data_IF_655620888895
#
_entry.id   IF_655620888895
#
_cell.length_a   1.000
_cell.length_b   1.000
_cell.length_c   1.000
_cell.angle_alpha   90.00
_cell.angle_beta   90.00
_cell.angle_gamma   90.00
#
_symmetry.space_group_name_H-M   'P 1'
#
loop_
_entity.id
_entity.type
_entity.pdbx_description
1 polymer ?
2 non-polymer ?
3 water ?
#
# COMPACT_ATOMS: atom_id res chain seq x y z
N UNK A 1 2.31 9.87 -24.04
CA UNK A 1 1.98 8.53 -24.51
C UNK A 1 0.57 8.49 -25.06
N UNK A 2 0.07 7.28 -25.21
CA UNK A 2 -1.33 7.07 -25.56
C UNK A 2 -2.17 7.62 -24.40
N UNK A 3 -3.45 7.89 -24.65
CA UNK A 3 -4.35 8.38 -23.61
C UNK A 3 -3.89 9.71 -23.03
N UNK A 4 -3.67 10.69 -23.91
CA UNK A 4 -3.27 12.02 -23.47
C UNK A 4 -4.39 13.02 -23.68
N UNK A 5 -5.37 13.00 -22.78
CA UNK A 5 -6.46 13.97 -22.82
C UNK A 5 -6.86 14.31 -21.39
N UNK A 6 -7.82 15.21 -21.25
CA UNK A 6 -8.33 15.56 -19.94
C UNK A 6 -9.38 14.55 -19.52
N UNK A 7 -8.94 13.52 -18.79
CA UNK A 7 -9.82 12.44 -18.39
C UNK A 7 -9.66 12.10 -16.91
N UNK A 8 -10.77 12.03 -16.19
CA UNK A 8 -10.77 11.45 -14.86
C UNK A 8 -10.96 9.94 -15.05
N UNK A 9 -9.91 9.17 -14.78
CA UNK A 9 -9.94 7.74 -15.03
C UNK A 9 -10.07 6.93 -13.75
N UNK A 10 -11.12 6.14 -13.65
CA UNK A 10 -11.35 5.30 -12.48
C UNK A 10 -11.00 3.85 -12.79
N UNK A 11 -9.89 3.38 -12.24
CA UNK A 11 -9.42 2.02 -12.48
C UNK A 11 -9.93 1.06 -11.41
N UNK A 12 -10.87 0.20 -11.78
CA UNK A 12 -11.42 -0.78 -10.85
C UNK A 12 -10.82 -2.15 -11.14
N UNK A 13 -10.04 -2.65 -10.18
CA UNK A 13 -9.28 -3.88 -10.38
C UNK A 13 -9.77 -5.03 -9.50
N UNK A 14 -10.02 -6.17 -10.13
CA UNK A 14 -10.46 -7.38 -9.43
C UNK A 14 -9.32 -7.89 -8.55
N UNK A 15 -9.63 -8.14 -7.28
CA UNK A 15 -8.67 -8.74 -6.37
C UNK A 15 -9.33 -9.82 -5.54
N UNK A 16 -10.29 -10.51 -6.16
CA UNK A 16 -11.10 -11.49 -5.44
C UNK A 16 -10.45 -12.87 -5.44
N UNK A 17 -11.08 -13.81 -4.73
CA UNK A 17 -10.56 -15.15 -4.58
C UNK A 17 -10.61 -16.00 -5.84
N UNK A 18 -11.25 -15.46 -6.89
CA UNK A 18 -11.35 -16.16 -8.16
C UNK A 18 -10.02 -16.19 -8.90
N UNK A 19 -9.11 -15.32 -8.49
CA UNK A 19 -7.78 -15.23 -9.11
C UNK A 19 -6.77 -16.10 -8.36
N UNK A 20 -6.05 -16.95 -9.10
CA UNK A 20 -4.97 -17.73 -8.50
C UNK A 20 -3.82 -16.80 -8.11
N UNK A 21 -3.17 -17.10 -6.99
CA UNK A 21 -2.08 -16.26 -6.48
C UNK A 21 -0.99 -16.05 -7.54
N UNK A 22 -0.66 -17.12 -8.26
CA UNK A 22 0.32 -17.06 -9.33
C UNK A 22 -0.01 -16.00 -10.37
N UNK A 23 -1.27 -15.95 -10.80
CA UNK A 23 -1.72 -14.96 -11.78
C UNK A 23 -1.75 -13.55 -11.22
N UNK A 24 -2.06 -13.43 -9.93
CA UNK A 24 -2.07 -12.14 -9.26
C UNK A 24 -0.67 -11.53 -9.27
N UNK A 25 0.32 -12.33 -8.88
CA UNK A 25 1.70 -11.89 -8.79
C UNK A 25 2.33 -11.68 -10.17
N UNK A 26 2.23 -12.68 -11.02
CA UNK A 26 2.89 -12.66 -12.32
C UNK A 26 2.19 -11.82 -13.40
N UNK A 27 0.87 -11.65 -13.29
CA UNK A 27 0.12 -11.03 -14.37
C UNK A 27 -0.77 -9.86 -13.98
N UNK A 28 -1.63 -10.05 -12.97
CA UNK A 28 -2.62 -9.03 -12.60
C UNK A 28 -1.98 -7.71 -12.19
N UNK A 29 -1.09 -7.75 -11.21
CA UNK A 29 -0.42 -6.53 -10.75
C UNK A 29 0.50 -5.91 -11.82
N UNK A 30 1.33 -6.72 -12.52
CA UNK A 30 2.10 -6.11 -13.61
C UNK A 30 1.23 -5.55 -14.73
N UNK A 31 0.05 -6.12 -14.93
CA UNK A 31 -0.87 -5.61 -15.94
C UNK A 31 -1.34 -4.22 -15.57
N UNK A 32 -1.73 -4.04 -14.32
CA UNK A 32 -2.18 -2.74 -13.82
C UNK A 32 -1.07 -1.71 -13.97
N UNK A 33 0.17 -2.15 -13.78
CA UNK A 33 1.32 -1.27 -13.95
C UNK A 33 1.52 -0.88 -15.42
N UNK A 34 1.38 -1.84 -16.32
CA UNK A 34 1.56 -1.57 -17.75
C UNK A 34 0.44 -0.70 -18.29
N UNK A 35 -0.77 -0.87 -17.76
CA UNK A 35 -1.91 -0.04 -18.14
C UNK A 35 -1.63 1.42 -17.81
N UNK A 36 -1.02 1.65 -16.65
CA UNK A 36 -0.73 3.00 -16.19
C UNK A 36 0.41 3.63 -16.99
N UNK A 37 1.32 2.79 -17.48
CA UNK A 37 2.38 3.27 -18.36
C UNK A 37 1.80 3.86 -19.65
N UNK A 38 0.58 3.44 -19.99
CA UNK A 38 -0.08 3.92 -21.20
C UNK A 38 -0.81 5.23 -20.95
N UNK A 39 -0.65 5.79 -19.76
CA UNK A 39 -1.38 7.00 -19.39
C UNK A 39 -0.42 8.17 -19.19
N UNK A 40 -0.85 9.36 -19.62
CA UNK A 40 -0.14 10.59 -19.30
C UNK A 40 -0.81 11.25 -18.09
N UNK A 41 -0.44 10.79 -16.90
CA UNK A 41 -0.93 11.37 -15.66
C UNK A 41 -0.26 12.72 -15.42
N UNK A 42 -1.06 13.79 -15.48
CA UNK A 42 -0.54 15.13 -15.28
C UNK A 42 -1.67 16.09 -14.92
N UNK A 43 -1.30 17.28 -14.44
CA UNK A 43 -2.27 18.27 -13.99
C UNK A 43 -3.35 18.61 -15.02
N UNK A 44 -2.94 18.76 -16.28
CA UNK A 44 -3.88 19.12 -17.34
C UNK A 44 -4.31 17.93 -18.20
N UNK A 45 -3.93 16.72 -17.79
CA UNK A 45 -4.22 15.54 -18.56
C UNK A 45 -5.04 14.52 -17.76
N UNK A 46 -4.51 13.30 -17.63
CA UNK A 46 -5.24 12.23 -16.96
C UNK A 46 -5.09 12.30 -15.44
N UNK A 47 -6.22 12.22 -14.74
CA UNK A 47 -6.20 12.07 -13.28
C UNK A 47 -6.71 10.69 -12.92
N UNK A 48 -5.88 9.93 -12.21
CA UNK A 48 -6.17 8.53 -11.92
C UNK A 48 -6.84 8.31 -10.57
N UNK A 49 -7.86 7.46 -10.57
CA UNK A 49 -8.41 6.90 -9.34
C UNK A 49 -8.29 5.40 -9.48
N UNK A 50 -7.88 4.73 -8.41
CA UNK A 50 -7.73 3.28 -8.46
C UNK A 50 -8.30 2.62 -7.22
N UNK A 51 -9.01 1.51 -7.42
CA UNK A 51 -9.49 0.71 -6.32
C UNK A 51 -9.35 -0.78 -6.66
N UNK A 52 -9.29 -1.59 -5.61
CA UNK A 52 -9.28 -3.04 -5.77
C UNK A 52 -10.52 -3.58 -5.09
N UNK A 53 -11.34 -4.34 -5.81
CA UNK A 53 -12.56 -4.86 -5.20
C UNK A 53 -12.49 -6.35 -4.85
N UNK A 54 -12.78 -6.64 -3.59
CA UNK A 54 -12.89 -7.99 -3.09
C UNK A 54 -14.25 -8.12 -2.42
N UNK A 55 -14.25 -8.40 -1.12
CA UNK A 55 -15.49 -8.37 -0.35
C UNK A 55 -16.03 -6.95 -0.35
N UNK A 56 -15.12 -6.00 -0.34
CA UNK A 56 -15.45 -4.59 -0.46
C UNK A 56 -14.49 -3.93 -1.44
N UNK A 57 -14.69 -2.64 -1.71
CA UNK A 57 -13.78 -1.92 -2.57
C UNK A 57 -12.80 -1.10 -1.73
N UNK A 58 -11.50 -1.34 -1.94
CA UNK A 58 -10.49 -0.57 -1.23
C UNK A 58 -9.88 0.48 -2.16
N UNK A 59 -9.92 1.74 -1.72
CA UNK A 59 -9.39 2.84 -2.51
C UNK A 59 -7.90 3.00 -2.24
N UNK A 60 -7.09 2.81 -3.27
CA UNK A 60 -5.64 2.89 -3.10
C UNK A 60 -5.05 4.18 -3.66
N UNK A 61 -5.68 4.74 -4.69
CA UNK A 61 -5.27 6.04 -5.22
C UNK A 61 -6.45 7.01 -5.22
N UNK A 62 -6.37 8.03 -4.39
CA UNK A 62 -7.41 9.05 -4.33
C UNK A 62 -7.37 9.95 -5.56
N UNK A 63 -8.54 10.22 -6.13
CA UNK A 63 -8.63 11.12 -7.28
C UNK A 63 -8.12 12.51 -6.91
N UNK A 64 -7.36 13.11 -7.83
CA UNK A 64 -6.79 14.46 -7.67
C UNK A 64 -5.65 14.56 -6.65
N UNK A 65 -5.26 13.43 -6.05
CA UNK A 65 -4.12 13.41 -5.15
C UNK A 65 -2.81 13.49 -5.94
N UNK A 66 -1.67 13.43 -5.26
CA UNK A 66 -0.39 13.50 -5.94
C UNK A 66 -0.14 12.30 -6.85
N UNK A 67 -0.39 11.09 -6.35
CA UNK A 67 -0.21 9.89 -7.14
C UNK A 67 -1.22 9.81 -8.28
N UNK A 68 -2.34 10.49 -8.12
CA UNK A 68 -3.37 10.57 -9.15
C UNK A 68 -2.85 11.19 -10.43
N UNK A 69 -1.99 12.19 -10.30
CA UNK A 69 -1.47 12.91 -11.46
C UNK A 69 0.05 12.80 -11.56
N UNK A 70 0.60 11.72 -11.01
CA UNK A 70 2.02 11.43 -11.12
C UNK A 70 2.21 9.93 -11.33
N UNK A 71 2.74 9.57 -12.49
CA UNK A 71 2.84 8.16 -12.87
C UNK A 71 3.80 7.39 -11.98
N UNK A 72 4.91 8.03 -11.62
CA UNK A 72 5.93 7.43 -10.76
C UNK A 72 5.35 7.02 -9.41
N UNK A 73 4.60 7.93 -8.78
CA UNK A 73 4.00 7.67 -7.48
C UNK A 73 2.88 6.64 -7.56
N UNK A 74 2.16 6.62 -8.68
CA UNK A 74 1.07 5.68 -8.86
C UNK A 74 1.56 4.24 -8.98
N UNK A 75 2.67 4.07 -9.70
CA UNK A 75 3.25 2.74 -9.87
C UNK A 75 3.71 2.16 -8.53
N UNK A 76 4.23 3.02 -7.67
CA UNK A 76 4.65 2.61 -6.34
C UNK A 76 3.49 2.06 -5.53
N UNK A 77 2.36 2.76 -5.56
CA UNK A 77 1.16 2.30 -4.87
C UNK A 77 0.64 0.97 -5.43
N UNK A 78 0.59 0.87 -6.75
CA UNK A 78 0.16 -0.35 -7.41
C UNK A 78 1.08 -1.50 -7.04
N UNK A 79 2.39 -1.21 -7.01
CA UNK A 79 3.39 -2.22 -6.67
C UNK A 79 3.26 -2.68 -5.22
N UNK A 80 2.77 -1.80 -4.36
CA UNK A 80 2.63 -2.10 -2.94
C UNK A 80 1.51 -3.11 -2.67
N UNK A 81 0.70 -3.40 -3.68
CA UNK A 81 -0.35 -4.40 -3.56
C UNK A 81 0.25 -5.78 -3.29
N UNK A 82 1.47 -6.00 -3.80
CA UNK A 82 2.16 -7.27 -3.61
C UNK A 82 2.56 -7.53 -2.17
N UNK A 83 2.48 -6.51 -1.32
CA UNK A 83 2.81 -6.68 0.10
C UNK A 83 1.58 -7.03 0.92
N UNK A 84 0.42 -7.02 0.29
CA UNK A 84 -0.83 -7.37 0.97
C UNK A 84 -1.13 -8.85 0.85
N UNK A 85 -2.20 -9.29 1.50
CA UNK A 85 -2.64 -10.69 1.43
C UNK A 85 -3.57 -10.98 0.25
N UNK A 86 -3.74 -9.99 -0.63
CA UNK A 86 -4.53 -10.18 -1.85
C UNK A 86 -3.91 -11.26 -2.74
N UNK A 87 -4.73 -11.95 -3.53
CA UNK A 87 -6.18 -11.78 -3.69
C UNK A 87 -7.01 -12.71 -2.80
N UNK A 88 -8.23 -12.30 -2.48
CA UNK A 88 -9.15 -13.11 -1.70
C UNK A 88 -10.57 -12.56 -1.75
N UNK A 89 -11.53 -13.36 -1.29
CA UNK A 89 -12.88 -12.90 -1.07
C UNK A 89 -13.81 -12.98 -2.26
N UNK A 90 -15.00 -12.39 -2.12
CA UNK A 90 -15.99 -12.36 -3.17
C UNK A 90 -15.66 -11.29 -4.20
N UNK A 91 -16.48 -11.18 -5.24
CA UNK A 91 -16.22 -10.23 -6.30
C UNK A 91 -17.26 -9.11 -6.30
N UNK A 92 -17.06 -8.11 -5.45
CA UNK A 92 -18.01 -7.02 -5.31
C UNK A 92 -17.75 -5.86 -6.27
N UNK A 93 -18.04 -6.07 -7.54
CA UNK A 93 -17.90 -5.03 -8.56
C UNK A 93 -18.84 -3.87 -8.26
N UNK A 94 -19.99 -4.21 -7.69
CA UNK A 94 -21.02 -3.23 -7.38
C UNK A 94 -20.50 -2.16 -6.43
N UNK A 95 -19.82 -2.59 -5.37
CA UNK A 95 -19.29 -1.67 -4.36
C UNK A 95 -18.29 -0.70 -5.00
N UNK A 96 -17.43 -1.22 -5.86
CA UNK A 96 -16.47 -0.41 -6.60
C UNK A 96 -17.16 0.64 -7.46
N UNK A 97 -18.20 0.22 -8.19
CA UNK A 97 -18.96 1.12 -9.04
C UNK A 97 -19.72 2.15 -8.21
N UNK A 98 -20.18 1.73 -7.04
CA UNK A 98 -20.90 2.61 -6.12
C UNK A 98 -20.01 3.77 -5.67
N UNK A 99 -18.73 3.48 -5.44
CA UNK A 99 -17.78 4.51 -5.03
C UNK A 99 -17.62 5.58 -6.10
N UNK A 100 -17.56 5.16 -7.36
CA UNK A 100 -17.44 6.09 -8.47
C UNK A 100 -18.66 7.00 -8.55
N UNK A 101 -19.85 6.43 -8.39
CA UNK A 101 -21.08 7.20 -8.41
C UNK A 101 -21.12 8.22 -7.26
N UNK A 102 -20.60 7.83 -6.10
CA UNK A 102 -20.54 8.73 -4.95
C UNK A 102 -19.59 9.89 -5.21
N UNK A 103 -18.53 9.63 -5.96
CA UNK A 103 -17.56 10.66 -6.32
C UNK A 103 -18.22 11.72 -7.21
N UNK A 104 -19.09 11.27 -8.10
CA UNK A 104 -19.78 12.17 -9.01
C UNK A 104 -20.85 12.97 -8.27
N UNK A 105 -21.60 12.28 -7.41
CA UNK A 105 -22.64 12.93 -6.61
C UNK A 105 -22.08 14.00 -5.69
N UNK A 106 -20.83 13.84 -5.28
CA UNK A 106 -20.16 14.82 -4.43
C UNK A 106 -19.41 15.85 -5.27
N UNK A 107 -19.49 15.71 -6.59
CA UNK A 107 -18.84 16.62 -7.53
C UNK A 107 -17.35 16.77 -7.27
N UNK A 108 -16.68 15.64 -7.08
CA UNK A 108 -15.25 15.60 -6.85
C UNK A 108 -14.52 15.64 -8.19
N UNK A 109 -15.17 15.08 -9.21
CA UNK A 109 -14.61 15.02 -10.55
C UNK A 109 -14.45 16.41 -11.16
N UNK A 110 -13.53 16.53 -12.12
CA UNK A 110 -13.36 17.78 -12.84
C UNK A 110 -14.55 18.02 -13.75
N UNK A 111 -15.18 19.19 -13.61
CA UNK A 111 -16.40 19.54 -14.32
C UNK A 111 -16.32 19.38 -15.84
N UNK A 112 -15.13 19.61 -16.40
CA UNK A 112 -14.98 19.61 -17.86
C UNK A 112 -14.18 18.42 -18.40
N UNK A 113 -13.82 17.49 -17.53
CA UNK A 113 -13.07 16.32 -17.95
C UNK A 113 -13.99 15.16 -18.31
N UNK A 114 -13.60 14.39 -19.32
CA UNK A 114 -14.31 13.16 -19.64
C UNK A 114 -14.18 12.18 -18.48
N UNK A 115 -15.25 11.45 -18.21
CA UNK A 115 -15.28 10.49 -17.12
C UNK A 115 -15.23 9.06 -17.64
N UNK A 116 -14.17 8.34 -17.27
CA UNK A 116 -13.96 6.99 -17.78
C UNK A 116 -13.71 5.98 -16.67
N UNK A 117 -14.44 4.87 -16.71
CA UNK A 117 -14.22 3.75 -15.80
C UNK A 117 -13.58 2.60 -16.58
N UNK A 118 -12.50 2.05 -16.04
CA UNK A 118 -11.84 0.90 -16.65
C UNK A 118 -11.82 -0.28 -15.68
N UNK A 119 -12.46 -1.38 -16.06
CA UNK A 119 -12.57 -2.54 -15.20
C UNK A 119 -11.67 -3.68 -15.65
N UNK A 120 -10.77 -4.11 -14.77
CA UNK A 120 -9.98 -5.31 -15.00
C UNK A 120 -10.61 -6.46 -14.21
N UNK A 121 -11.13 -7.46 -14.91
CA UNK A 121 -11.79 -8.58 -14.24
C UNK A 121 -11.40 -9.95 -14.81
N UNK A 122 -11.58 -10.99 -14.01
CA UNK A 122 -11.29 -12.35 -14.44
C UNK A 122 -12.48 -13.27 -14.21
N UNK A 123 -13.58 -12.71 -13.71
CA UNK A 123 -14.76 -13.50 -13.44
C UNK A 123 -16.02 -12.67 -13.33
N UNK A 124 -17.12 -13.32 -12.94
CA UNK A 124 -18.41 -12.64 -12.78
C UNK A 124 -18.55 -12.01 -11.41
N UNK A 125 -19.19 -10.83 -11.35
CA UNK A 125 -19.45 -10.19 -10.06
C UNK A 125 -20.53 -10.94 -9.30
N UNK A 126 -20.58 -10.77 -7.98
CA UNK A 126 -21.53 -11.49 -7.14
C UNK A 126 -22.97 -11.17 -7.52
N UNK A 127 -23.21 -9.93 -7.93
CA UNK A 127 -24.54 -9.51 -8.34
C UNK A 127 -24.54 -8.96 -9.76
N UNK A 128 -25.11 -9.72 -10.68
CA UNK A 128 -25.25 -9.29 -12.06
C UNK A 128 -26.15 -8.06 -12.14
N UNK A 129 -27.26 -8.12 -11.40
CA UNK A 129 -28.29 -7.09 -11.45
C UNK A 129 -27.79 -5.75 -10.91
N UNK A 130 -27.18 -5.77 -9.74
CA UNK A 130 -26.76 -4.54 -9.06
C UNK A 130 -25.60 -3.83 -9.78
N UNK A 131 -24.65 -4.60 -10.30
CA UNK A 131 -23.53 -4.00 -11.02
C UNK A 131 -23.98 -3.43 -12.36
N UNK A 132 -24.97 -4.07 -12.98
CA UNK A 132 -25.54 -3.57 -14.22
C UNK A 132 -26.39 -2.33 -13.97
N UNK A 133 -27.09 -2.31 -12.84
CA UNK A 133 -27.89 -1.17 -12.45
C UNK A 133 -27.01 0.06 -12.23
N UNK A 134 -25.87 -0.15 -11.57
CA UNK A 134 -24.94 0.94 -11.29
C UNK A 134 -24.23 1.44 -12.55
N UNK A 135 -23.89 0.51 -13.44
CA UNK A 135 -23.17 0.86 -14.66
C UNK A 135 -24.03 1.70 -15.58
N UNK A 136 -25.33 1.42 -15.63
CA UNK A 136 -26.24 2.19 -16.47
C UNK A 136 -26.49 3.57 -15.86
N UNK A 137 -26.53 3.64 -14.54
CA UNK A 137 -26.66 4.92 -13.85
C UNK A 137 -25.48 5.81 -14.18
N UNK A 138 -24.29 5.23 -14.21
CA UNK A 138 -23.08 5.95 -14.57
C UNK A 138 -23.10 6.41 -16.02
N UNK A 139 -23.41 5.47 -16.92
CA UNK A 139 -23.42 5.76 -18.35
C UNK A 139 -24.48 6.77 -18.73
N UNK A 140 -25.51 6.89 -17.89
CA UNK A 140 -26.55 7.90 -18.09
C UNK A 140 -26.04 9.29 -17.73
N UNK A 141 -24.95 9.34 -16.99
CA UNK A 141 -24.33 10.61 -16.60
C UNK A 141 -23.15 10.94 -17.49
N UNK A 142 -23.01 10.20 -18.59
CA UNK A 142 -21.97 10.46 -19.57
C UNK A 142 -20.68 9.71 -19.32
N UNK A 143 -20.66 8.88 -18.27
CA UNK A 143 -19.48 8.12 -17.94
C UNK A 143 -19.26 6.95 -18.90
N UNK A 144 -18.13 6.97 -19.60
CA UNK A 144 -17.77 5.86 -20.47
C UNK A 144 -17.19 4.72 -19.64
N UNK A 145 -17.59 3.49 -19.98
CA UNK A 145 -17.16 2.31 -19.23
C UNK A 145 -16.44 1.31 -20.12
N UNK A 146 -15.23 0.95 -19.74
CA UNK A 146 -14.43 -0.02 -20.50
C UNK A 146 -14.12 -1.23 -19.64
N UNK A 147 -14.14 -2.41 -20.25
CA UNK A 147 -13.88 -3.66 -19.54
C UNK A 147 -12.75 -4.45 -20.19
N UNK A 148 -11.79 -4.88 -19.38
CA UNK A 148 -10.72 -5.73 -19.87
C UNK A 148 -10.81 -7.10 -19.20
N UNK A 149 -11.29 -8.09 -19.96
CA UNK A 149 -11.47 -9.43 -19.45
C UNK A 149 -10.19 -10.24 -19.46
N UNK A 150 -10.04 -11.14 -18.49
CA UNK A 150 -8.85 -11.96 -18.39
C UNK A 150 -9.18 -13.41 -18.08
N UNK A 151 -8.57 -14.33 -18.82
CA UNK A 151 -8.68 -15.75 -18.52
C UNK A 151 -9.94 -16.43 -19.02
N UNK A 152 -10.09 -17.70 -18.68
CA UNK A 152 -11.20 -18.52 -19.19
C UNK A 152 -12.44 -18.48 -18.30
N UNK A 153 -12.37 -17.74 -17.20
CA UNK A 153 -13.47 -17.70 -16.26
C UNK A 153 -14.40 -16.51 -16.44
N UNK A 154 -14.15 -15.70 -17.45
CA UNK A 154 -14.98 -14.51 -17.68
C UNK A 154 -16.26 -14.83 -18.42
N UNK A 155 -17.23 -13.92 -18.32
CA UNK A 155 -18.48 -14.02 -19.05
C UNK A 155 -18.49 -12.93 -20.13
N UNK A 156 -18.24 -13.33 -21.37
CA UNK A 156 -18.10 -12.39 -22.48
C UNK A 156 -19.35 -11.54 -22.68
N UNK A 157 -20.51 -12.19 -22.69
CA UNK A 157 -21.79 -11.51 -22.85
C UNK A 157 -21.97 -10.42 -21.79
N UNK A 158 -21.77 -10.79 -20.53
CA UNK A 158 -21.95 -9.84 -19.43
C UNK A 158 -21.02 -8.63 -19.55
N UNK A 159 -19.76 -8.88 -19.88
CA UNK A 159 -18.76 -7.82 -20.04
C UNK A 159 -19.17 -6.81 -21.10
N UNK A 160 -19.67 -7.30 -22.22
CA UNK A 160 -20.09 -6.46 -23.34
C UNK A 160 -21.38 -5.71 -23.02
N UNK A 161 -22.23 -6.33 -22.20
CA UNK A 161 -23.48 -5.69 -21.78
C UNK A 161 -23.16 -4.56 -20.80
N UNK A 162 -22.15 -4.78 -19.98
CA UNK A 162 -21.71 -3.80 -18.99
C UNK A 162 -21.12 -2.59 -19.70
N UNK A 163 -20.47 -2.83 -20.83
CA UNK A 163 -19.88 -1.78 -21.65
C UNK A 163 -20.95 -1.00 -22.40
N UNK A 164 -21.91 -1.70 -22.97
CA UNK A 164 -22.98 -1.08 -23.72
C UNK A 164 -23.05 -1.55 -25.16
N UNK A 165 -22.31 -2.62 -25.47
CA UNK A 165 -22.33 -3.21 -26.80
C UNK A 165 -23.28 -4.39 -26.84
N UNK A 166 -23.52 -4.91 -28.04
CA UNK A 166 -24.27 -6.15 -28.19
C UNK A 166 -23.48 -7.25 -27.50
N UNK A 167 -24.17 -8.12 -26.74
CA UNK A 167 -23.51 -9.15 -25.92
C UNK A 167 -22.64 -10.13 -26.71
N UNK A 168 -22.81 -10.17 -28.03
CA UNK A 168 -22.08 -11.12 -28.85
C UNK A 168 -21.51 -10.52 -30.14
N UNK A 169 -22.38 -9.93 -30.95
CA UNK A 169 -22.02 -9.53 -32.31
C UNK A 169 -21.49 -8.10 -32.41
N UNK A 170 -20.72 -7.85 -33.46
CA UNK A 170 -20.21 -6.52 -33.73
C UNK A 170 -18.92 -6.20 -33.00
N UNK A 171 -18.19 -5.22 -33.51
CA UNK A 171 -16.94 -4.79 -32.88
C UNK A 171 -17.22 -3.89 -31.68
N UNK A 172 -16.43 -4.06 -30.63
CA UNK A 172 -16.61 -3.31 -29.41
C UNK A 172 -15.26 -2.75 -28.95
N UNK A 173 -15.03 -1.47 -29.21
CA UNK A 173 -13.76 -0.85 -28.88
C UNK A 173 -13.53 -0.70 -27.39
N UNK A 174 -14.62 -0.68 -26.62
CA UNK A 174 -14.53 -0.53 -25.17
C UNK A 174 -14.42 -1.88 -24.46
N UNK A 175 -14.23 -2.94 -25.23
CA UNK A 175 -14.05 -4.26 -24.65
C UNK A 175 -12.92 -5.05 -25.31
N UNK A 176 -12.14 -5.74 -24.48
CA UNK A 176 -11.13 -6.66 -24.95
C UNK A 176 -10.91 -7.73 -23.89
N UNK A 177 -10.50 -8.92 -24.32
CA UNK A 177 -10.12 -9.96 -23.37
C UNK A 177 -8.84 -10.65 -23.80
N UNK A 178 -8.23 -11.39 -22.89
CA UNK A 178 -6.91 -11.97 -23.13
C UNK A 178 -6.59 -13.11 -22.17
N UNK A 179 -5.76 -14.04 -22.61
CA UNK A 179 -5.25 -15.08 -21.74
C UNK A 179 -4.23 -14.48 -20.78
N UNK A 180 -4.06 -15.10 -19.61
CA UNK A 180 -3.17 -14.61 -18.56
C UNK A 180 -1.75 -14.32 -19.06
N UNK A 181 -1.21 -15.22 -19.87
CA UNK A 181 0.16 -15.09 -20.34
C UNK A 181 0.33 -13.96 -21.34
N UNK A 182 -0.78 -13.49 -21.91
CA UNK A 182 -0.72 -12.54 -23.01
C UNK A 182 -1.28 -11.16 -22.66
N UNK A 183 -1.57 -10.94 -21.38
CA UNK A 183 -2.23 -9.69 -20.97
C UNK A 183 -1.44 -8.43 -21.28
N UNK A 184 -0.12 -8.50 -21.13
CA UNK A 184 0.73 -7.31 -21.32
C UNK A 184 0.93 -6.94 -22.78
N UNK A 185 0.50 -7.80 -23.69
CA UNK A 185 0.61 -7.54 -25.12
C UNK A 185 -0.69 -7.00 -25.70
N UNK A 186 -1.77 -7.10 -24.92
CA UNK A 186 -3.10 -6.72 -25.38
C UNK A 186 -3.52 -5.37 -24.79
N UNK A 187 -3.07 -5.08 -23.59
CA UNK A 187 -3.48 -3.89 -22.86
C UNK A 187 -3.15 -2.59 -23.61
N UNK A 188 -2.04 -2.60 -24.34
CA UNK A 188 -1.62 -1.44 -25.11
C UNK A 188 -2.61 -1.02 -26.17
N UNK A 189 -2.87 -1.89 -27.16
CA UNK A 189 -3.88 -1.62 -28.19
C UNK A 189 -5.26 -1.37 -27.60
N UNK A 190 -5.58 -2.03 -26.48
CA UNK A 190 -6.87 -1.83 -25.83
C UNK A 190 -7.04 -0.40 -25.34
N UNK A 191 -6.05 0.09 -24.59
CA UNK A 191 -6.08 1.47 -24.09
C UNK A 191 -6.08 2.46 -25.24
N UNK A 192 -5.36 2.15 -26.31
CA UNK A 192 -5.32 3.02 -27.48
C UNK A 192 -6.69 3.12 -28.14
N UNK A 193 -7.41 2.01 -28.18
CA UNK A 193 -8.76 2.00 -28.75
C UNK A 193 -9.72 2.75 -27.81
N UNK A 194 -9.57 2.53 -26.51
CA UNK A 194 -10.41 3.19 -25.52
C UNK A 194 -10.24 4.71 -25.56
N UNK A 195 -9.00 5.16 -25.70
CA UNK A 195 -8.70 6.60 -25.78
C UNK A 195 -9.47 7.29 -26.91
N UNK A 196 -9.30 6.79 -28.12
CA UNK A 196 -9.91 7.38 -29.30
C UNK A 196 -11.43 7.49 -29.15
N UNK A 197 -12.05 6.50 -28.54
CA UNK A 197 -13.50 6.47 -28.40
C UNK A 197 -14.01 7.48 -27.38
N UNK A 198 -13.24 7.69 -26.30
CA UNK A 198 -13.62 8.65 -25.27
C UNK A 198 -13.58 10.08 -25.82
N UNK A 199 -12.60 10.35 -26.66
CA UNK A 199 -12.41 11.68 -27.24
C UNK A 199 -13.56 12.10 -28.15
N UNK A 200 -14.28 11.12 -28.68
CA UNK A 200 -15.39 11.38 -29.60
C UNK A 200 -16.49 12.20 -28.95
N UNK B 1 17.60 17.16 8.58
CA UNK B 1 16.65 16.77 9.60
C UNK B 1 17.37 16.35 10.89
N UNK B 2 16.62 15.85 11.86
CA UNK B 2 17.16 15.50 13.17
C UNK B 2 18.03 14.24 13.10
N UNK B 3 17.68 13.34 12.21
CA UNK B 3 18.48 12.14 11.98
C UNK B 3 19.18 12.23 10.64
N UNK B 4 20.51 12.34 10.67
CA UNK B 4 21.29 12.50 9.44
C UNK B 4 22.69 11.90 9.57
N UNK B 5 22.79 10.59 9.37
CA UNK B 5 24.07 9.89 9.45
C UNK B 5 23.98 8.65 8.57
N UNK B 6 25.11 7.99 8.33
CA UNK B 6 25.11 6.73 7.58
C UNK B 6 24.47 5.63 8.43
N UNK B 7 23.16 5.48 8.31
CA UNK B 7 22.42 4.53 9.13
C UNK B 7 21.40 3.75 8.31
N UNK B 8 21.48 2.42 8.39
CA UNK B 8 20.40 1.58 7.91
C UNK B 8 19.37 1.46 9.03
N UNK B 9 18.20 2.06 8.83
CA UNK B 9 17.17 2.08 9.87
C UNK B 9 16.05 1.11 9.56
N UNK B 10 15.87 0.13 10.44
CA UNK B 10 14.82 -0.88 10.29
C UNK B 10 13.63 -0.51 11.16
N UNK B 11 12.60 0.04 10.53
CA UNK B 11 11.38 0.44 11.23
C UNK B 11 10.44 -0.75 11.36
N UNK B 12 10.30 -1.26 12.58
CA UNK B 12 9.38 -2.36 12.83
C UNK B 12 8.12 -1.83 13.50
N UNK B 13 7.00 -1.96 12.79
CA UNK B 13 5.75 -1.35 13.21
C UNK B 13 4.69 -2.38 13.59
N UNK B 14 4.19 -2.29 14.81
CA UNK B 14 3.13 -3.18 15.29
C UNK B 14 1.84 -2.93 14.51
N UNK B 15 1.29 -4.00 13.94
CA UNK B 15 -0.01 -3.93 13.29
C UNK B 15 -0.89 -5.08 13.70
N UNK B 16 -0.73 -5.53 14.95
CA UNK B 16 -1.43 -6.73 15.43
C UNK B 16 -2.80 -6.43 15.99
N UNK B 17 -3.51 -7.49 16.38
CA UNK B 17 -4.87 -7.39 16.89
C UNK B 17 -4.99 -6.71 18.24
N UNK B 18 -3.85 -6.45 18.88
CA UNK B 18 -3.84 -5.77 20.17
C UNK B 18 -4.12 -4.27 20.01
N UNK B 19 -3.90 -3.75 18.81
CA UNK B 19 -4.19 -2.36 18.50
C UNK B 19 -5.63 -2.18 18.03
N UNK B 20 -6.38 -1.31 18.69
CA UNK B 20 -7.74 -0.99 18.25
C UNK B 20 -7.67 -0.27 16.92
N UNK B 21 -8.61 -0.57 16.03
CA UNK B 21 -8.55 -0.04 14.66
C UNK B 21 -8.45 1.47 14.57
N UNK B 22 -9.22 2.18 15.38
CA UNK B 22 -9.23 3.64 15.33
C UNK B 22 -7.90 4.26 15.77
N UNK B 23 -7.17 3.58 16.64
CA UNK B 23 -5.84 4.01 17.02
C UNK B 23 -4.82 3.75 15.91
N UNK B 24 -4.96 2.61 15.24
CA UNK B 24 -4.08 2.28 14.12
C UNK B 24 -4.26 3.27 12.98
N UNK B 25 -5.51 3.56 12.65
CA UNK B 25 -5.84 4.45 11.54
C UNK B 25 -5.48 5.91 11.83
N UNK B 26 -5.83 6.39 13.01
CA UNK B 26 -5.70 7.81 13.33
C UNK B 26 -4.44 8.19 14.12
N UNK B 27 -3.68 7.20 14.57
CA UNK B 27 -2.52 7.49 15.40
C UNK B 27 -1.24 6.75 14.99
N UNK B 28 -1.35 5.44 14.77
CA UNK B 28 -0.19 4.62 14.45
C UNK B 28 0.44 4.98 13.10
N UNK B 29 -0.38 4.99 12.05
CA UNK B 29 0.11 5.34 10.72
C UNK B 29 0.60 6.80 10.60
N UNK B 30 -0.16 7.78 11.15
CA UNK B 30 0.40 9.13 11.13
C UNK B 30 1.68 9.26 11.96
N UNK B 31 1.82 8.42 12.99
CA UNK B 31 3.04 8.42 13.79
C UNK B 31 4.22 7.99 12.94
N UNK B 32 4.05 6.89 12.22
CA UNK B 32 5.09 6.36 11.33
C UNK B 32 5.50 7.40 10.31
N UNK B 33 4.53 8.14 9.78
CA UNK B 33 4.78 9.20 8.81
C UNK B 33 5.60 10.33 9.44
N UNK B 34 5.20 10.77 10.62
CA UNK B 34 5.92 11.82 11.34
C UNK B 34 7.34 11.37 11.67
N UNK B 35 7.49 10.09 11.98
CA UNK B 35 8.79 9.52 12.30
C UNK B 35 9.72 9.65 11.09
N UNK B 36 9.18 9.31 9.91
CA UNK B 36 9.96 9.31 8.69
C UNK B 36 10.36 10.72 8.28
N UNK B 37 9.50 11.68 8.60
CA UNK B 37 9.80 13.09 8.35
C UNK B 37 10.98 13.60 9.17
N UNK B 38 11.38 12.82 10.19
CA UNK B 38 12.53 13.17 11.02
C UNK B 38 13.83 12.64 10.43
N UNK B 39 13.72 11.86 9.36
CA UNK B 39 14.89 11.19 8.79
C UNK B 39 15.38 11.88 7.52
N UNK B 40 16.68 11.87 7.31
CA UNK B 40 17.25 12.31 6.04
C UNK B 40 17.54 11.11 5.16
N UNK B 41 16.52 10.67 4.43
CA UNK B 41 16.66 9.56 3.50
C UNK B 41 17.42 10.02 2.26
N UNK B 42 18.58 9.42 2.03
CA UNK B 42 19.42 9.76 0.89
C UNK B 42 20.47 8.68 0.66
N UNK B 43 21.13 8.71 -0.49
CA UNK B 43 22.17 7.76 -0.82
C UNK B 43 23.28 7.79 0.23
N UNK B 44 23.61 8.99 0.70
CA UNK B 44 24.73 9.19 1.61
C UNK B 44 24.37 9.01 3.08
N UNK B 45 23.08 9.11 3.39
CA UNK B 45 22.64 9.13 4.77
C UNK B 45 21.77 7.92 5.16
N UNK B 46 20.55 8.20 5.60
CA UNK B 46 19.67 7.15 6.09
C UNK B 46 19.08 6.31 4.95
N UNK B 47 19.11 4.99 5.12
CA UNK B 47 18.39 4.07 4.24
C UNK B 47 17.33 3.37 5.08
N UNK B 48 16.09 3.45 4.65
CA UNK B 48 14.97 2.96 5.44
C UNK B 48 14.54 1.56 5.02
N UNK B 49 14.27 0.73 6.02
CA UNK B 49 13.54 -0.52 5.82
C UNK B 49 12.30 -0.42 6.69
N UNK B 50 11.16 -0.89 6.18
CA UNK B 50 9.94 -0.84 6.97
C UNK B 50 9.18 -2.16 6.88
N UNK B 51 8.73 -2.64 8.03
CA UNK B 51 7.88 -3.81 8.06
C UNK B 51 6.78 -3.66 9.10
N UNK B 52 5.68 -4.37 8.89
CA UNK B 52 4.56 -4.38 9.82
C UNK B 52 4.38 -5.81 10.32
N UNK B 53 4.43 -6.00 11.64
CA UNK B 53 4.27 -7.35 12.17
C UNK B 53 2.89 -7.67 12.72
N UNK B 54 2.33 -8.76 12.21
CA UNK B 54 1.08 -9.33 12.70
C UNK B 54 1.38 -10.79 13.04
N UNK B 55 0.64 -11.71 12.44
CA UNK B 55 0.96 -13.13 12.56
C UNK B 55 2.34 -13.38 11.96
N UNK B 56 2.68 -12.60 10.95
CA UNK B 56 4.01 -12.60 10.37
C UNK B 56 4.47 -11.17 10.13
N UNK B 57 5.70 -11.01 9.66
CA UNK B 57 6.21 -9.69 9.31
C UNK B 57 6.06 -9.46 7.82
N UNK B 58 5.39 -8.37 7.45
CA UNK B 58 5.28 -8.01 6.04
C UNK B 58 6.21 -6.83 5.72
N UNK B 59 7.13 -7.07 4.79
CA UNK B 59 8.03 -6.01 4.37
C UNK B 59 7.31 -5.08 3.40
N UNK B 60 7.26 -3.80 3.72
CA UNK B 60 6.59 -2.84 2.86
C UNK B 60 7.56 -1.89 2.17
N UNK B 61 8.72 -1.67 2.79
CA UNK B 61 9.80 -0.92 2.15
C UNK B 61 11.11 -1.71 2.19
N UNK B 62 11.57 -2.14 1.02
CA UNK B 62 12.81 -2.90 0.90
C UNK B 62 14.01 -1.99 1.12
N UNK B 63 14.99 -2.48 1.89
CA UNK B 63 16.20 -1.73 2.16
C UNK B 63 16.97 -1.46 0.87
N UNK B 64 17.50 -0.25 0.74
CA UNK B 64 18.26 0.21 -0.44
C UNK B 64 17.41 0.48 -1.69
N UNK B 65 16.10 0.25 -1.59
CA UNK B 65 15.21 0.50 -2.72
C UNK B 65 14.97 2.00 -2.91
N UNK B 66 14.15 2.35 -3.91
CA UNK B 66 13.82 3.74 -4.19
C UNK B 66 13.18 4.44 -3.00
N UNK B 67 12.15 3.81 -2.43
CA UNK B 67 11.44 4.36 -1.28
C UNK B 67 12.31 4.37 -0.03
N UNK B 68 13.35 3.55 -0.05
CA UNK B 68 14.29 3.47 1.08
C UNK B 68 15.12 4.74 1.18
N UNK B 69 15.32 5.41 0.04
CA UNK B 69 16.18 6.58 -0.02
C UNK B 69 15.42 7.85 -0.36
N UNK B 70 14.09 7.74 -0.42
CA UNK B 70 13.25 8.86 -0.85
C UNK B 70 12.07 9.05 0.09
N UNK B 71 12.06 10.18 0.79
CA UNK B 71 11.05 10.43 1.81
C UNK B 71 9.63 10.46 1.26
N UNK B 72 9.44 11.16 0.15
CA UNK B 72 8.13 11.24 -0.50
C UNK B 72 7.56 9.85 -0.80
N UNK B 73 8.38 9.00 -1.41
CA UNK B 73 7.95 7.66 -1.78
C UNK B 73 7.64 6.81 -0.57
N UNK B 74 8.49 6.94 0.45
CA UNK B 74 8.32 6.20 1.69
C UNK B 74 7.01 6.56 2.39
N UNK B 75 6.68 7.84 2.39
CA UNK B 75 5.44 8.30 3.01
C UNK B 75 4.23 7.75 2.25
N UNK B 76 4.36 7.69 0.93
CA UNK B 76 3.30 7.16 0.08
C UNK B 76 3.02 5.68 0.38
N UNK B 77 4.09 4.92 0.63
CA UNK B 77 3.94 3.51 0.97
C UNK B 77 3.33 3.33 2.36
N UNK B 78 3.78 4.14 3.31
CA UNK B 78 3.24 4.11 4.67
C UNK B 78 1.76 4.49 4.70
N UNK B 79 1.38 5.46 3.87
CA UNK B 79 0.00 5.89 3.80
C UNK B 79 -0.89 4.85 3.11
N UNK B 80 -0.26 3.94 2.37
CA UNK B 80 -0.99 2.88 1.67
C UNK B 80 -1.48 1.82 2.65
N UNK B 81 -0.93 1.84 3.87
CA UNK B 81 -1.35 0.91 4.91
C UNK B 81 -2.79 1.16 5.33
N UNK B 82 -3.28 2.37 5.08
CA UNK B 82 -4.66 2.74 5.42
C UNK B 82 -5.67 2.06 4.50
N UNK B 83 -5.20 1.53 3.38
CA UNK B 83 -6.09 0.81 2.46
C UNK B 83 -6.12 -0.69 2.72
N UNK B 84 -5.33 -1.15 3.69
CA UNK B 84 -5.32 -2.57 4.06
C UNK B 84 -6.35 -2.87 5.14
N UNK B 85 -6.50 -4.15 5.48
CA UNK B 85 -7.43 -4.57 6.53
C UNK B 85 -6.79 -4.59 7.91
N UNK B 86 -5.55 -4.13 8.00
CA UNK B 86 -4.84 -4.01 9.27
C UNK B 86 -5.60 -3.09 10.23
N UNK B 87 -5.42 -3.27 11.55
CA UNK B 87 -4.56 -4.26 12.22
C UNK B 87 -5.30 -5.55 12.56
N UNK B 88 -4.55 -6.64 12.72
CA UNK B 88 -5.10 -7.93 13.12
C UNK B 88 -4.00 -8.93 13.43
N UNK B 89 -4.38 -10.06 14.04
CA UNK B 89 -3.46 -11.16 14.27
C UNK B 89 -2.64 -11.03 15.54
N UNK B 90 -1.86 -12.07 15.83
CA UNK B 90 -0.96 -12.07 16.98
C UNK B 90 0.12 -11.01 16.83
N UNK B 91 0.82 -10.73 17.92
CA UNK B 91 1.89 -9.74 17.92
C UNK B 91 3.24 -10.43 17.80
N UNK B 92 3.64 -10.79 16.59
CA UNK B 92 4.87 -11.54 16.39
C UNK B 92 6.06 -10.62 16.15
N UNK B 93 6.54 -9.99 17.21
CA UNK B 93 7.74 -9.16 17.15
C UNK B 93 8.94 -10.00 16.74
N UNK B 94 8.97 -11.25 17.18
CA UNK B 94 10.06 -12.17 16.92
C UNK B 94 10.34 -12.34 15.42
N UNK B 95 9.29 -12.57 14.64
CA UNK B 95 9.43 -12.76 13.19
C UNK B 95 10.01 -11.51 12.51
N UNK B 96 9.61 -10.34 12.98
CA UNK B 96 10.11 -9.09 12.42
C UNK B 96 11.59 -8.90 12.72
N UNK B 97 11.99 -9.22 13.95
CA UNK B 97 13.39 -9.14 14.35
C UNK B 97 14.22 -10.15 13.57
N UNK B 98 13.61 -11.30 13.27
CA UNK B 98 14.29 -12.36 12.54
C UNK B 98 14.61 -11.93 11.11
N UNK B 99 13.73 -11.14 10.51
CA UNK B 99 13.95 -10.62 9.17
C UNK B 99 15.16 -9.69 9.14
N UNK B 100 15.33 -8.90 10.20
CA UNK B 100 16.49 -8.03 10.32
C UNK B 100 17.76 -8.86 10.41
N UNK B 101 17.69 -9.96 11.16
CA UNK B 101 18.84 -10.85 11.35
C UNK B 101 19.23 -11.51 10.03
N UNK B 102 18.24 -11.82 9.20
CA UNK B 102 18.50 -12.44 7.90
C UNK B 102 19.13 -11.46 6.93
N UNK B 103 18.84 -10.17 7.13
CA UNK B 103 19.44 -9.13 6.31
C UNK B 103 20.94 -9.06 6.55
N UNK B 104 21.33 -9.16 7.81
CA UNK B 104 22.75 -9.12 8.18
C UNK B 104 23.48 -10.35 7.67
N UNK B 105 22.86 -11.53 7.81
CA UNK B 105 23.47 -12.77 7.35
C UNK B 105 23.72 -12.76 5.85
N UNK B 106 22.84 -12.11 5.12
CA UNK B 106 22.95 -12.03 3.67
C UNK B 106 23.81 -10.85 3.24
N UNK B 107 24.26 -10.06 4.21
CA UNK B 107 25.08 -8.87 3.97
C UNK B 107 24.38 -7.85 3.06
N UNK B 108 23.09 -7.65 3.31
CA UNK B 108 22.30 -6.67 2.57
C UNK B 108 22.57 -5.26 3.09
N UNK B 109 22.83 -5.16 4.39
CA UNK B 109 23.19 -3.89 5.01
C UNK B 109 24.49 -3.32 4.45
N UNK B 110 24.62 -2.00 4.49
CA UNK B 110 25.88 -1.36 4.12
C UNK B 110 26.92 -1.68 5.19
N UNK B 111 28.14 -2.00 4.75
CA UNK B 111 29.20 -2.41 5.66
C UNK B 111 29.55 -1.34 6.69
N UNK B 112 29.78 -0.11 6.24
CA UNK B 112 30.25 0.96 7.12
C UNK B 112 29.14 1.85 7.67
N UNK B 113 27.92 1.34 7.71
CA UNK B 113 26.79 2.09 8.24
C UNK B 113 26.32 1.50 9.56
N UNK B 114 25.98 2.36 10.51
CA UNK B 114 25.39 1.92 11.76
C UNK B 114 24.06 1.22 11.51
N UNK B 115 23.77 0.19 12.30
CA UNK B 115 22.53 -0.56 12.16
C UNK B 115 21.58 -0.18 13.29
N UNK B 116 20.38 0.28 12.94
CA UNK B 116 19.44 0.77 13.93
C UNK B 116 18.04 0.19 13.74
N UNK B 117 17.53 -0.46 14.78
CA UNK B 117 16.18 -0.98 14.77
C UNK B 117 15.27 -0.11 15.63
N UNK B 118 14.18 0.38 15.03
CA UNK B 118 13.20 1.18 15.76
C UNK B 118 11.86 0.45 15.83
N UNK B 119 11.45 0.10 17.04
CA UNK B 119 10.21 -0.66 17.23
C UNK B 119 9.09 0.21 17.79
N UNK B 120 8.00 0.33 17.03
CA UNK B 120 6.79 0.98 17.52
C UNK B 120 5.82 -0.10 17.98
N UNK B 121 5.56 -0.14 19.29
CA UNK B 121 4.70 -1.17 19.85
C UNK B 121 3.68 -0.62 20.83
N UNK B 122 2.59 -1.36 21.04
CA UNK B 122 1.54 -0.95 21.95
C UNK B 122 1.34 -1.95 23.07
N UNK B 123 1.88 -3.15 22.90
CA UNK B 123 1.72 -4.21 23.89
C UNK B 123 2.84 -5.21 23.84
N UNK B 124 2.69 -6.30 24.59
CA UNK B 124 3.70 -7.34 24.64
C UNK B 124 3.59 -8.29 23.45
N UNK B 125 4.73 -8.75 22.93
CA UNK B 125 4.75 -9.68 21.79
C UNK B 125 4.18 -11.05 22.14
N UNK B 126 3.95 -11.86 21.12
CA UNK B 126 3.38 -13.20 21.28
C UNK B 126 4.28 -14.06 22.17
N UNK B 127 5.59 -13.99 21.94
CA UNK B 127 6.55 -14.75 22.73
C UNK B 127 7.62 -13.85 23.35
N UNK B 128 7.50 -13.62 24.65
CA UNK B 128 8.45 -12.78 25.38
C UNK B 128 9.87 -13.32 25.28
N UNK B 129 10.02 -14.63 25.49
CA UNK B 129 11.33 -15.26 25.52
C UNK B 129 12.01 -15.28 24.15
N UNK B 130 11.23 -15.50 23.10
CA UNK B 130 11.78 -15.57 21.74
C UNK B 130 12.20 -14.19 21.22
N UNK B 131 11.39 -13.17 21.52
CA UNK B 131 11.68 -11.81 21.09
C UNK B 131 12.91 -11.26 21.81
N UNK B 132 13.03 -11.59 23.09
CA UNK B 132 14.21 -11.20 23.85
C UNK B 132 15.47 -11.89 23.34
N UNK B 133 15.32 -13.15 22.95
CA UNK B 133 16.45 -13.91 22.42
C UNK B 133 16.96 -13.30 21.11
N UNK B 134 16.03 -13.05 20.18
CA UNK B 134 16.39 -12.47 18.88
C UNK B 134 16.96 -11.07 19.00
N UNK B 135 16.43 -10.29 19.93
CA UNK B 135 16.94 -8.93 20.16
C UNK B 135 18.36 -8.98 20.69
N UNK B 136 18.64 -9.93 21.57
CA UNK B 136 19.98 -10.07 22.13
C UNK B 136 20.97 -10.56 21.08
N UNK B 137 20.51 -11.41 20.17
CA UNK B 137 21.32 -11.85 19.04
C UNK B 137 21.66 -10.67 18.13
N UNK B 138 20.73 -9.73 18.00
CA UNK B 138 20.96 -8.55 17.16
C UNK B 138 21.96 -7.61 17.80
N UNK B 139 21.76 -7.31 19.09
CA UNK B 139 22.62 -6.39 19.81
C UNK B 139 24.03 -6.94 19.98
N UNK B 140 24.15 -8.26 19.99
CA UNK B 140 25.45 -8.92 20.06
C UNK B 140 26.21 -8.73 18.75
N UNK B 141 25.48 -8.37 17.69
CA UNK B 141 26.07 -8.14 16.39
C UNK B 141 26.13 -6.65 16.07
N UNK B 142 26.17 -5.84 17.13
CA UNK B 142 26.36 -4.40 16.99
C UNK B 142 25.12 -3.60 16.65
N UNK B 143 23.98 -4.27 16.57
CA UNK B 143 22.73 -3.58 16.23
C UNK B 143 22.13 -2.87 17.43
N UNK B 144 21.86 -1.58 17.27
CA UNK B 144 21.21 -0.79 18.32
C UNK B 144 19.69 -0.90 18.19
N UNK B 145 19.03 -1.09 19.32
CA UNK B 145 17.58 -1.24 19.34
C UNK B 145 16.91 -0.10 20.10
N UNK B 146 15.97 0.57 19.45
CA UNK B 146 15.20 1.63 20.09
C UNK B 146 13.72 1.26 20.07
N UNK B 147 13.03 1.54 21.16
CA UNK B 147 11.63 1.16 21.30
C UNK B 147 10.76 2.36 21.68
N UNK B 148 9.65 2.52 20.97
CA UNK B 148 8.70 3.58 21.26
C UNK B 148 7.36 2.95 21.63
N UNK B 149 7.03 2.94 22.91
CA UNK B 149 5.80 2.33 23.39
C UNK B 149 4.63 3.28 23.33
N UNK B 150 3.46 2.77 22.95
CA UNK B 150 2.27 3.59 22.82
C UNK B 150 1.10 3.02 23.61
N UNK B 151 0.45 3.87 24.40
CA UNK B 151 -0.78 3.49 25.07
C UNK B 151 -0.62 2.89 26.45
N UNK B 152 -1.71 2.34 26.98
CA UNK B 152 -1.74 1.81 28.33
C UNK B 152 -1.32 0.36 28.39
N UNK B 153 -1.40 -0.34 27.26
CA UNK B 153 -1.09 -1.76 27.21
C UNK B 153 0.39 -2.08 27.22
N UNK B 154 1.24 -1.05 27.21
CA UNK B 154 2.67 -1.26 27.16
C UNK B 154 3.23 -1.81 28.47
N UNK B 155 4.27 -2.62 28.34
CA UNK B 155 5.00 -3.11 29.50
C UNK B 155 6.35 -2.42 29.53
N UNK B 156 6.47 -1.41 30.39
CA UNK B 156 7.68 -0.58 30.46
C UNK B 156 8.93 -1.42 30.75
N UNK B 157 8.81 -2.35 31.68
CA UNK B 157 9.93 -3.22 32.05
C UNK B 157 10.43 -4.03 30.86
N UNK B 158 9.50 -4.61 30.10
CA UNK B 158 9.86 -5.41 28.95
C UNK B 158 10.53 -4.57 27.88
N UNK B 159 9.93 -3.42 27.57
CA UNK B 159 10.46 -2.54 26.54
C UNK B 159 11.87 -2.02 26.87
N UNK B 160 12.10 -1.73 28.14
CA UNK B 160 13.42 -1.26 28.57
C UNK B 160 14.45 -2.37 28.48
N UNK B 161 14.06 -3.58 28.84
CA UNK B 161 14.97 -4.72 28.79
C UNK B 161 15.30 -5.08 27.35
N UNK B 162 14.31 -4.96 26.47
CA UNK B 162 14.47 -5.20 25.04
C UNK B 162 15.55 -4.27 24.49
N UNK B 163 15.49 -3.01 24.91
CA UNK B 163 16.45 -2.00 24.51
C UNK B 163 17.85 -2.31 25.07
N UNK B 164 17.89 -2.85 26.28
CA UNK B 164 19.16 -3.22 26.90
C UNK B 164 19.45 -2.46 28.17
N UNK B 165 18.43 -1.75 28.68
CA UNK B 165 18.57 -1.00 29.91
C UNK B 165 18.13 -1.85 31.09
N UNK B 166 18.37 -1.34 32.29
CA UNK B 166 17.80 -1.91 33.49
C UNK B 166 16.27 -1.70 33.41
N UNK B 167 15.50 -2.70 33.84
CA UNK B 167 14.04 -2.68 33.68
C UNK B 167 13.35 -1.51 34.41
N UNK B 168 14.01 -0.93 35.41
CA UNK B 168 13.39 0.12 36.20
C UNK B 168 14.33 1.27 36.53
N UNK B 169 15.53 0.94 37.00
CA UNK B 169 16.48 1.94 37.45
C UNK B 169 17.29 2.54 36.31
N UNK B 170 17.73 3.78 36.49
CA UNK B 170 18.63 4.41 35.54
C UNK B 170 17.92 5.05 34.36
N UNK B 171 18.65 5.91 33.65
CA UNK B 171 18.10 6.57 32.47
C UNK B 171 18.18 5.64 31.27
N UNK B 172 17.25 5.81 30.32
CA UNK B 172 17.22 4.99 29.13
C UNK B 172 16.83 5.82 27.92
N UNK B 173 17.82 6.13 27.08
CA UNK B 173 17.62 7.03 25.95
C UNK B 173 16.99 6.38 24.72
N UNK B 174 17.13 5.07 24.62
CA UNK B 174 16.62 4.34 23.46
C UNK B 174 15.16 3.92 23.67
N UNK B 175 14.57 4.39 24.76
CA UNK B 175 13.17 4.08 25.03
C UNK B 175 12.37 5.31 25.43
N UNK B 176 11.18 5.43 24.86
CA UNK B 176 10.24 6.48 25.23
C UNK B 176 8.82 5.97 25.03
N UNK B 177 7.88 6.51 25.80
CA UNK B 177 6.49 6.15 25.62
C UNK B 177 5.57 7.37 25.59
N UNK B 178 4.32 7.14 25.22
CA UNK B 178 3.37 8.23 25.01
C UNK B 178 1.95 7.69 24.95
N UNK B 179 0.99 8.52 25.33
CA UNK B 179 -0.41 8.19 25.13
C UNK B 179 -0.70 8.30 23.64
N UNK B 180 -1.79 7.68 23.20
CA UNK B 180 -2.14 7.67 21.78
C UNK B 180 -2.24 9.06 21.15
N UNK B 181 -2.93 9.97 21.83
CA UNK B 181 -3.20 11.30 21.28
C UNK B 181 -1.98 12.22 21.25
N UNK B 182 -0.93 11.85 21.95
CA UNK B 182 0.23 12.72 22.07
C UNK B 182 1.44 12.23 21.27
N UNK B 183 1.27 11.16 20.50
CA UNK B 183 2.39 10.48 19.85
C UNK B 183 3.21 11.36 18.91
N UNK B 184 2.56 12.33 18.26
CA UNK B 184 3.22 13.15 17.26
C UNK B 184 4.08 14.25 17.85
N UNK B 185 3.87 14.57 19.12
CA UNK B 185 4.65 15.59 19.81
C UNK B 185 5.86 15.00 20.54
N UNK B 186 5.93 13.68 20.56
CA UNK B 186 6.95 12.98 21.33
C UNK B 186 7.97 12.26 20.45
N UNK B 187 7.54 11.86 19.25
CA UNK B 187 8.41 11.13 18.33
C UNK B 187 9.59 11.98 17.86
N UNK B 188 9.37 13.30 17.80
CA UNK B 188 10.42 14.23 17.41
C UNK B 188 11.60 14.22 18.35
N UNK B 189 11.38 14.58 19.62
CA UNK B 189 12.44 14.52 20.64
C UNK B 189 13.04 13.13 20.80
N UNK B 190 12.23 12.10 20.62
CA UNK B 190 12.68 10.71 20.77
C UNK B 190 13.73 10.35 19.72
N UNK B 191 13.40 10.56 18.46
CA UNK B 191 14.32 10.27 17.37
C UNK B 191 15.59 11.11 17.51
N UNK B 192 15.46 12.30 18.07
CA UNK B 192 16.63 13.13 18.32
C UNK B 192 17.60 12.45 19.26
N UNK B 193 17.10 12.01 20.42
CA UNK B 193 17.94 11.34 21.39
C UNK B 193 18.52 10.04 20.84
N UNK B 194 17.71 9.32 20.08
CA UNK B 194 18.13 8.05 19.49
C UNK B 194 19.29 8.24 18.53
N UNK B 195 19.11 9.15 17.59
CA UNK B 195 20.13 9.38 16.55
C UNK B 195 21.44 9.93 17.12
N UNK B 196 21.33 10.65 18.24
CA UNK B 196 22.53 11.14 18.93
C UNK B 196 23.26 9.97 19.59
N UNK B 197 22.49 9.03 20.14
CA UNK B 197 23.06 7.86 20.78
C UNK B 197 23.70 6.94 19.75
N UNK B 198 23.14 6.91 18.54
CA UNK B 198 23.68 6.12 17.45
C UNK B 198 24.99 6.72 16.95
N UNK B 199 25.02 8.05 16.89
CA UNK B 199 26.21 8.83 16.52
C UNK B 199 26.97 8.29 15.30
X LIG C 1 -4.52 -6.98 3.65
X LIG C 1 -4.73 -5.69 2.98
X LIG C 1 -3.18 -7.47 3.33
X LIG C 1 -4.63 -6.81 5.09
X LIG C 1 -5.51 -7.93 3.18
#
# INVERSE_FOLDING_TARGET
EVCNDEVDLYLLMDGSGSIRRHNWVNHAVPLAMKLIQQLNLNDNAIHLYASVFSNNAREIIRLHSDASKNKEKALIIIKSLLSTNLPYGKTSLTDALLQVRKHLNDRINRENANQLVVILTDGIPDSIQDSLKESRKLSDRGVKIAVFGIGQGINVAFNRFLVGCHPSDGKCNLYADSAWENVKNVIGPFMKAVCVEVEKHHHHHHA
EVCNDEVDLYLLMDGSGSIRRHNWVNHAVPLAMKLIQQLNLNDNAIHLYASVFSNNAREIIRLHSDASKNKEKALIIIKSLLSTNLPYGKTSLTDALLQVRKHLNDRINRENANQLVVILTDGIPDSIQDSLKESRKLSDRGVKIAVFGIGQGINVAFNRFLVGCHPSDGKCNLYADSAWENVKNVIGPFMKAVCVEVEKHHHHHHA
SO4 S O1 O2 O3 O4
#
